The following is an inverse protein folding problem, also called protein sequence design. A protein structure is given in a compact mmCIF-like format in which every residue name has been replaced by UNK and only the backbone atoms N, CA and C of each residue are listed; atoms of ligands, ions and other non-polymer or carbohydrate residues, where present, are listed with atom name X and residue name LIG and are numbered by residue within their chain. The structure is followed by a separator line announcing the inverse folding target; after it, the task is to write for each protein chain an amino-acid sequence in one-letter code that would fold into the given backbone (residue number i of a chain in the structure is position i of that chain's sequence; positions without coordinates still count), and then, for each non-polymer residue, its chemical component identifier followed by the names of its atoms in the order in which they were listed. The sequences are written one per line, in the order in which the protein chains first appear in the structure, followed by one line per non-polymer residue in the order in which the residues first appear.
data_IF_029544779240
#
_entry.id   IF_029544779240
#
_cell.length_a   1.000
_cell.length_b   1.000
_cell.length_c   1.000
_cell.angle_alpha   90.00
_cell.angle_beta   90.00
_cell.angle_gamma   90.00
#
_symmetry.space_group_name_H-M   'P 1'
#
loop_
_entity.id
_entity.type
_entity.pdbx_description
1 polymer ?
#
# COMPACT_ATOMS: atom_id res chain seq x y z
N UNK A 1 73.38 -20.09 -34.01
CA UNK A 1 74.18 -19.00 -34.82
C UNK A 1 72.80 -18.05 -35.18
N UNK A 2 73.25 -16.51 -35.25
CA UNK A 2 72.19 -15.82 -35.60
C UNK A 2 71.78 -14.83 -34.57
N UNK A 3 71.72 -13.39 -33.90
CA UNK A 3 71.31 -12.77 -33.23
C UNK A 3 71.01 -11.40 -34.61
N UNK A 4 70.31 -10.72 -34.73
CA UNK A 4 69.82 -9.95 -33.76
C UNK A 4 68.59 -9.17 -34.69
N UNK A 5 67.72 -8.31 -33.95
CA UNK A 5 67.42 -6.88 -34.39
C UNK A 5 66.09 -7.10 -33.02
N UNK A 6 66.95 -5.67 -32.20
CA UNK A 6 66.50 -4.89 -31.41
C UNK A 6 65.14 -3.92 -31.59
N UNK A 7 64.07 -4.45 -31.41
CA UNK A 7 63.28 -2.48 -30.99
C UNK A 7 62.83 -1.95 -29.99
N UNK A 8 63.60 -1.04 -29.35
CA UNK A 8 63.57 -0.35 -28.71
C UNK A 8 62.41 0.41 -28.50
N UNK A 9 61.44 0.35 -27.57
CA UNK A 9 60.00 0.47 -27.38
C UNK A 9 60.37 1.52 -26.22
N UNK A 10 60.83 2.84 -26.09
CA UNK A 10 60.42 4.06 -25.59
C UNK A 10 59.37 4.41 -24.83
N UNK A 11 58.76 3.69 -24.24
CA UNK A 11 57.65 3.84 -23.38
C UNK A 11 58.21 5.45 -22.36
N UNK A 12 57.30 6.54 -23.04
CA UNK A 12 57.21 7.80 -22.23
C UNK A 12 56.41 7.96 -20.87
N UNK A 13 56.75 7.49 -19.74
CA UNK A 13 56.08 7.71 -18.68
C UNK A 13 55.88 9.45 -18.33
N UNK A 14 54.35 9.33 -18.84
CA UNK A 14 53.81 10.69 -18.21
C UNK A 14 53.36 10.31 -17.01
N UNK A 15 54.14 10.91 -16.21
CA UNK A 15 53.60 11.21 -14.40
C UNK A 15 53.02 12.26 -14.74
N UNK A 16 52.12 11.65 -14.94
CA UNK A 16 50.50 12.62 -14.54
C UNK A 16 50.77 12.98 -13.14
N UNK A 17 50.83 14.23 -12.74
CA UNK A 17 50.48 14.52 -11.25
C UNK A 17 48.97 15.26 -11.40
N UNK A 18 48.68 13.93 -10.66
CA UNK A 18 46.93 14.26 -10.37
C UNK A 18 46.91 15.34 -9.64
N UNK A 19 46.15 16.31 -10.18
CA UNK A 19 46.31 18.00 -9.55
C UNK A 19 45.34 17.42 -8.07
N UNK A 20 45.76 18.41 -7.18
CA UNK A 20 45.18 18.60 -5.85
C UNK A 20 43.56 18.76 -5.72
N UNK A 21 42.94 18.97 -7.08
CA UNK A 21 41.70 18.90 -7.80
C UNK A 21 41.28 18.01 -7.84
N UNK A 22 41.81 17.00 -8.48
CA UNK A 22 40.96 15.59 -8.88
C UNK A 22 41.24 14.58 -7.31
N UNK A 23 41.92 14.80 -6.21
CA UNK A 23 41.93 14.21 -5.07
C UNK A 23 40.66 14.13 -4.65
N UNK A 24 40.13 15.55 -4.42
CA UNK A 24 38.64 16.36 -4.12
C UNK A 24 37.50 16.08 -4.69
N UNK A 25 37.92 14.80 -6.07
CA UNK A 25 36.35 14.63 -6.79
C UNK A 25 36.31 12.51 -5.97
N UNK A 26 36.52 12.14 -5.33
CA UNK A 26 36.87 11.45 -4.71
C UNK A 26 36.62 10.88 -3.21
N UNK A 27 35.63 12.36 -2.41
CA UNK A 27 35.58 12.20 -1.21
C UNK A 27 34.06 11.74 -1.23
N UNK A 28 34.03 10.43 -0.94
CA UNK A 28 33.36 9.62 -0.59
C UNK A 28 31.99 10.42 0.60
N UNK A 29 30.70 11.26 -0.43
CA UNK A 29 29.96 11.85 0.46
C UNK A 29 29.39 11.19 1.10
N UNK A 30 30.30 10.77 2.74
CA UNK A 30 29.37 10.43 3.59
C UNK A 30 28.06 11.27 4.07
N UNK A 31 26.98 10.94 3.58
CA UNK A 31 25.75 11.62 4.12
C UNK A 31 25.75 11.26 5.63
N UNK A 32 26.51 12.20 6.34
CA UNK A 32 26.30 12.64 7.58
C UNK A 32 24.68 13.04 7.66
N UNK A 33 23.55 12.24 8.65
CA UNK A 33 22.68 12.60 8.80
C UNK A 33 22.88 14.54 9.13
N UNK A 34 22.49 15.25 8.48
CA UNK A 34 21.88 16.37 9.14
C UNK A 34 21.43 16.47 10.51
N UNK A 35 21.75 17.42 11.26
CA UNK A 35 21.18 17.18 12.56
C UNK A 35 19.26 18.03 12.38
N UNK A 36 18.49 17.54 12.48
CA UNK A 36 17.07 17.77 12.65
C UNK A 36 16.71 19.08 13.32
N UNK A 37 16.41 20.49 12.33
CA UNK A 37 16.04 21.39 13.00
C UNK A 37 15.16 21.52 13.98
N UNK A 38 15.75 21.89 15.56
CA UNK A 38 14.76 21.95 16.52
C UNK A 38 13.19 22.43 16.18
N UNK A 39 13.38 23.53 15.72
CA UNK A 39 12.43 24.49 15.36
C UNK A 39 11.66 23.98 14.21
N UNK A 40 11.95 22.78 13.31
CA UNK A 40 10.98 22.15 12.36
C UNK A 40 10.09 21.04 12.68
N UNK A 41 8.98 21.73 13.73
CA UNK A 41 8.14 20.00 13.53
C UNK A 41 7.33 19.44 12.77
N UNK A 42 7.57 19.45 11.58
CA UNK A 42 6.54 18.80 10.66
C UNK A 42 6.11 18.04 11.09
N UNK A 43 4.86 18.04 10.11
CA UNK A 43 3.49 17.25 10.62
C UNK A 43 3.94 15.84 10.18
N UNK A 44 3.48 15.04 10.85
CA UNK A 44 3.55 13.62 10.83
C UNK A 44 2.93 13.05 10.96
N UNK A 45 1.57 12.92 11.04
CA UNK A 45 0.23 12.90 10.74
C UNK A 45 -0.59 12.37 9.26
N UNK A 46 0.27 11.85 8.90
CA UNK A 46 -0.18 11.09 6.88
C UNK A 46 0.49 9.41 7.13
N UNK A 47 0.51 9.40 5.48
CA UNK A 47 1.03 8.06 4.61
C UNK A 47 2.47 7.86 5.11
N UNK A 48 2.73 7.02 5.41
CA UNK A 48 4.58 6.55 5.53
C UNK A 48 4.81 5.76 4.46
N UNK A 49 5.45 5.35 3.44
CA UNK A 49 6.19 3.94 3.35
C UNK A 49 7.55 3.94 2.82
N UNK A 50 7.80 2.55 2.54
CA UNK A 50 9.25 2.40 2.11
C UNK A 50 9.03 1.38 0.78
N UNK A 51 8.17 1.65 0.26
CA UNK A 51 7.56 0.40 -0.91
C UNK A 51 7.32 -0.35 -0.57
N UNK A 52 7.81 -1.18 0.45
CA UNK A 52 6.81 -2.77 0.88
C UNK A 52 6.08 -2.63 2.07
N UNK A 53 6.07 -1.77 2.85
CA UNK A 53 5.55 -2.04 4.11
C UNK A 53 4.58 -0.47 3.56
N UNK A 54 3.03 -0.11 4.55
CA UNK A 54 3.15 0.96 5.01
C UNK A 54 2.98 1.60 6.42
N UNK A 55 3.26 3.24 6.79
CA UNK A 55 2.55 3.12 8.12
C UNK A 55 1.70 4.60 7.92
N UNK A 56 0.42 4.40 8.90
CA UNK A 56 -0.21 5.09 8.86
C UNK A 56 -0.27 6.07 10.62
N UNK A 57 0.15 7.27 10.27
CA UNK A 57 0.24 8.03 11.59
C UNK A 57 -0.94 9.05 11.66
N UNK A 58 -2.19 8.77 12.28
CA UNK A 58 -3.48 9.25 12.39
C UNK A 58 -2.91 10.53 13.33
N UNK A 59 -3.62 11.65 12.89
CA UNK A 59 -3.89 13.17 13.42
C UNK A 59 -4.35 12.62 15.13
N UNK A 60 -5.43 11.82 15.58
CA UNK A 60 -5.89 11.60 17.13
C UNK A 60 -5.12 10.85 17.45
N UNK A 61 -3.66 10.71 17.24
CA UNK A 61 -2.66 9.79 17.93
C UNK A 61 -2.84 8.47 18.12
N UNK A 62 -3.77 7.90 16.16
CA UNK A 62 -3.59 6.79 16.13
C UNK A 62 -2.53 5.94 15.20
N UNK A 63 -2.09 4.89 14.95
CA UNK A 63 -1.33 4.21 13.68
C UNK A 63 -1.84 3.14 13.11
N UNK A 64 -1.53 2.78 12.48
CA UNK A 64 -1.41 1.40 12.14
C UNK A 64 -0.70 1.08 11.17
N UNK A 65 0.45 0.06 11.07
CA UNK A 65 1.81 -0.57 10.48
C UNK A 65 0.70 -2.00 9.45
N UNK A 66 1.02 -1.82 7.94
CA UNK A 66 0.71 -2.58 7.22
C UNK A 66 1.51 -3.31 6.70
N UNK A 67 0.94 -4.47 6.18
CA UNK A 67 2.65 -5.83 5.66
C UNK A 67 2.92 -5.20 4.31
N UNK A 68 1.90 -4.31 3.11
CA UNK A 68 1.78 -3.83 1.77
C UNK A 68 1.09 -3.01 1.58
N UNK A 69 1.57 -2.70 0.31
CA UNK A 69 0.81 -1.42 -0.18
C UNK A 69 -1.05 -1.61 0.39
N UNK A 70 -1.35 -2.65 0.39
CA UNK A 70 -3.26 -2.80 0.60
C UNK A 70 -3.63 -2.80 1.88
N UNK A 71 -4.10 -1.80 2.26
CA UNK A 71 -4.40 -0.76 3.06
C UNK A 71 -6.23 -1.70 3.74
N UNK A 72 -6.32 -2.84 2.99
CA UNK A 72 -7.62 -3.29 3.19
C UNK A 72 -7.65 -4.83 4.39
N UNK A 73 -6.32 -4.97 3.96
CA UNK A 73 -5.34 -5.95 4.77
C UNK A 73 -5.51 -5.88 6.62
N UNK A 74 -6.06 -6.62 7.03
CA UNK A 74 -5.67 -6.60 8.61
C UNK A 74 -3.79 -5.97 8.93
N UNK A 75 -4.25 -4.75 9.32
CA UNK A 75 -2.56 -4.38 9.48
C UNK A 75 -1.56 -5.10 10.59
N UNK A 76 -0.47 -5.42 10.28
CA UNK A 76 0.49 -6.20 11.59
C UNK A 76 0.52 -5.68 13.00
N UNK A 77 0.24 -4.46 13.01
CA UNK A 77 0.14 -3.41 14.40
C UNK A 77 -0.66 -2.85 14.23
N UNK A 78 -1.24 -2.17 15.03
CA UNK A 78 -2.24 -0.56 15.54
C UNK A 78 -1.44 -0.64 16.96
N UNK A 79 -2.25 0.46 17.09
CA UNK A 79 -1.47 1.15 18.79
C UNK A 79 -1.82 2.77 18.43
N UNK A 80 -1.20 3.45 19.48
CA UNK A 80 -1.20 4.60 19.92
C UNK A 80 0.14 5.21 19.19
N UNK A 81 0.27 6.44 19.13
CA UNK A 81 1.62 6.94 18.83
C UNK A 81 1.63 8.45 19.72
N UNK A 82 3.22 8.69 19.86
CA UNK A 82 2.83 10.30 20.69
C UNK A 82 4.29 10.78 20.08
N UNK A 83 4.94 12.06 19.59
CA UNK A 83 6.38 12.46 19.47
C UNK A 83 6.69 13.16 21.25
N UNK A 84 7.17 12.66 21.33
CA UNK A 84 8.21 12.88 22.46
C UNK A 84 8.99 13.91 22.10
N UNK A 85 9.56 14.12 20.77
CA UNK A 85 10.65 15.03 20.73
C UNK A 85 10.71 15.50 19.34
N UNK A 86 11.39 16.18 18.86
CA UNK A 86 11.50 16.80 17.65
C UNK A 86 12.36 15.31 16.42
N UNK A 87 13.30 14.65 17.16
CA UNK A 87 13.55 13.40 16.80
C UNK A 87 13.26 11.93 16.83
N UNK A 88 12.48 11.76 17.59
CA UNK A 88 11.90 10.33 17.62
C UNK A 88 10.15 10.93 17.58
N UNK A 89 9.36 9.54 17.43
CA UNK A 89 8.05 9.17 17.49
C UNK A 89 8.33 7.91 18.20
N UNK A 90 7.25 8.17 19.11
CA UNK A 90 6.81 6.52 20.08
C UNK A 90 6.15 6.09 19.33
N UNK A 91 6.00 4.82 19.26
CA UNK A 91 4.76 3.95 19.08
C UNK A 91 4.39 2.77 19.97
N UNK A 92 3.17 2.86 20.35
CA UNK A 92 2.60 2.01 21.47
C UNK A 92 1.51 0.92 20.76
N UNK A 93 2.10 -0.49 20.58
CA UNK A 93 1.20 -0.99 20.03
C UNK A 93 -0.07 -1.60 21.04
N UNK A 94 -1.28 -2.36 20.76
CA UNK A 94 -2.53 -2.51 21.73
C UNK A 94 -2.46 -4.01 22.17
N UNK A 95 -2.22 -4.77 21.13
CA UNK A 95 -1.82 -6.55 21.21
C UNK A 95 -0.66 -6.82 22.07
N UNK A 96 0.02 -5.84 22.73
CA UNK A 96 1.04 -6.50 23.99
C UNK A 96 0.52 -5.79 25.15
N UNK A 97 0.89 -7.86 25.90
CA UNK A 97 -0.31 -7.80 27.33
C UNK A 97 1.27 -6.77 28.44
N UNK A 98 2.43 -6.38 27.53
CA UNK A 98 3.73 -5.37 28.54
C UNK A 98 3.87 -4.32 27.57
N UNK A 99 3.89 -3.39 28.03
CA UNK A 99 3.61 -1.76 27.64
C UNK A 99 5.09 -1.81 26.96
N UNK A 100 5.11 -2.33 25.78
CA UNK A 100 6.29 -2.23 24.52
C UNK A 100 6.09 -0.99 23.64
N UNK A 101 6.54 0.02 24.32
CA UNK A 101 6.29 1.00 23.41
C UNK A 101 7.77 1.24 22.80
N UNK A 102 7.83 1.50 21.61
CA UNK A 102 8.36 1.59 20.72
C UNK A 102 9.15 2.74 20.45
N UNK A 103 10.80 3.46 20.39
CA UNK A 103 11.52 4.44 19.71
C UNK A 103 11.48 4.60 18.43
N UNK A 104 11.15 5.39 17.47
CA UNK A 104 11.14 5.28 16.24
C UNK A 104 11.87 6.45 16.01
N UNK A 105 13.16 6.57 15.20
CA UNK A 105 13.72 7.93 14.98
C UNK A 105 13.16 8.52 13.87
N UNK A 106 13.69 9.65 13.84
CA UNK A 106 13.15 10.44 12.72
C UNK A 106 14.41 11.05 12.18
N UNK A 107 14.75 10.66 10.83
CA UNK A 107 16.24 11.19 10.14
C UNK A 107 15.65 11.94 9.07
N UNK A 108 16.89 13.04 8.42
CA UNK A 108 16.46 13.95 7.51
C UNK A 108 17.61 13.60 6.18
N UNK A 109 17.21 12.85 5.35
CA UNK A 109 18.51 12.71 4.28
C UNK A 109 17.63 13.74 3.04
N UNK A 110 18.90 14.81 2.50
CA UNK A 110 18.49 15.65 1.74
C UNK A 110 17.41 16.28 2.22
N UNK A 111 15.85 16.58 1.68
CA UNK A 111 15.07 17.87 1.59
C UNK A 111 13.61 16.87 2.84
N UNK A 112 13.96 14.61 2.11
CA UNK A 112 13.32 14.14 2.74
C UNK A 112 13.38 13.50 4.46
N UNK A 113 12.18 13.21 5.20
CA UNK A 113 11.80 12.99 6.05
C UNK A 113 11.82 11.52 6.14
N UNK A 114 12.40 10.74 7.31
CA UNK A 114 12.62 9.46 7.01
C UNK A 114 12.27 8.80 8.43
N UNK A 115 11.41 7.61 8.74
CA UNK A 115 11.32 7.17 9.70
C UNK A 115 11.67 5.95 9.59
N UNK A 116 12.26 5.21 10.95
CA UNK A 116 13.35 4.33 11.29
C UNK A 116 12.58 3.49 12.29
N UNK A 117 11.39 2.71 11.26
CA UNK A 117 10.53 1.45 12.06
C UNK A 117 11.14 0.32 12.82
N UNK A 118 11.89 -0.44 13.15
CA UNK A 118 12.17 -2.04 13.80
C UNK A 118 13.36 -2.05 13.02
N UNK A 119 13.51 -2.84 12.26
CA UNK A 119 14.31 -3.60 11.32
C UNK A 119 13.94 -3.19 9.87
N UNK A 120 12.50 -2.74 9.47
CA UNK A 120 12.28 -2.13 8.40
C UNK A 120 13.25 -1.18 7.82
N UNK A 121 12.95 -1.04 6.54
CA UNK A 121 13.71 0.13 5.32
C UNK A 121 13.21 1.21 5.89
N UNK A 122 14.07 2.42 6.16
CA UNK A 122 13.43 3.55 6.16
C UNK A 122 12.27 4.10 5.73
N UNK A 123 10.95 4.55 6.28
CA UNK A 123 9.71 5.01 5.47
C UNK A 123 9.65 6.73 5.58
N UNK A 124 9.33 6.88 3.48
CA UNK A 124 8.77 8.17 3.31
C UNK A 124 7.79 9.17 3.78
N UNK A 125 7.31 10.17 3.95
CA UNK A 125 5.67 10.01 3.36
C UNK A 125 5.43 9.97 2.62
N UNK A 126 4.37 9.38 2.08
CA UNK A 126 3.57 9.35 1.10
C UNK A 126 2.01 10.68 0.99
N UNK A 127 1.58 10.78 -0.14
CA UNK A 127 0.60 12.03 0.50
C UNK A 127 -0.63 11.22 0.18
N UNK A 128 -1.20 10.03 -0.30
CA UNK A 128 -2.10 8.58 -0.49
C UNK A 128 -1.51 7.44 -0.38
N UNK A 129 -2.09 6.48 0.46
CA UNK A 129 -1.72 5.01 0.04
C UNK A 129 -1.67 4.93 -1.54
N UNK A 130 -0.87 3.52 -1.93
CA UNK A 130 -0.74 3.19 -3.43
C UNK A 130 -2.41 2.53 -3.49
N UNK A 131 -2.67 2.74 -4.53
CA UNK A 131 -3.96 2.17 -5.35
C UNK A 131 -3.61 0.95 -4.94
N UNK A 132 -4.66 0.07 -5.19
CA UNK A 132 -5.02 -1.37 -4.92
C UNK A 132 -6.48 -1.86 -5.64
N UNK A 133 -6.12 -3.03 -6.17
CA UNK A 133 -7.23 -3.86 -7.63
C UNK A 133 -8.45 -3.85 -6.09
N UNK A 134 -8.39 -3.71 -4.74
CA UNK A 134 -9.65 -3.67 -4.33
C UNK A 134 -10.46 -2.09 -4.07
N UNK A 135 -9.56 -1.01 -4.90
CA UNK A 135 -9.82 0.41 -4.85
C UNK A 135 -11.25 0.23 -5.93
N UNK A 136 -10.58 -0.80 -7.05
CA UNK A 136 -12.01 -0.93 -8.23
C UNK A 136 -13.22 -1.35 -7.65
N UNK A 137 -12.77 -2.51 -6.69
CA UNK A 137 -13.78 -3.69 -6.65
C UNK A 137 -14.89 -3.16 -5.45
N UNK A 138 -14.68 -1.54 -5.08
CA UNK A 138 -15.63 -1.32 -3.50
C UNK A 138 -16.40 -0.42 -4.62
N UNK A 139 -17.78 -0.78 -3.88
CA UNK A 139 -19.12 -0.34 -4.93
C UNK A 139 -20.06 -1.17 -4.96
N UNK A 140 -20.74 -0.84 -5.93
CA UNK A 140 -22.19 -1.35 -6.22
C UNK A 140 -22.03 -1.93 -7.50
N UNK A 141 -22.60 -3.29 -7.30
CA UNK A 141 -22.60 -4.37 -8.46
C UNK A 141 -24.03 -4.30 -9.10
N UNK A 142 -24.10 -4.54 -10.26
CA UNK A 142 -25.60 -5.63 -10.80
C UNK A 142 -25.64 -6.71 -11.76
N UNK A 143 -26.29 -7.55 -11.52
CA UNK A 143 -25.95 -8.31 -12.93
C UNK A 143 -27.62 -9.04 -12.69
N UNK A 144 -27.93 -10.15 -13.56
CA UNK A 144 -29.15 -10.36 -14.18
C UNK A 144 -30.15 -10.92 -12.84
N UNK A 145 -29.21 -11.57 -11.58
CA UNK A 145 -29.96 -11.92 -10.57
C UNK A 145 -30.20 -11.53 -9.38
N UNK A 146 -29.20 -9.90 -9.36
CA UNK A 146 -29.26 -9.05 -8.32
C UNK A 146 -28.22 -7.91 -8.33
N UNK A 147 -28.09 -7.47 -7.49
CA UNK A 147 -27.25 -6.04 -6.41
C UNK A 147 -26.00 -6.79 -5.45
N UNK A 148 -25.06 -6.95 -6.12
CA UNK A 148 -24.23 -6.89 -4.82
C UNK A 148 -22.92 -5.39 -4.41
N UNK A 149 -23.13 -5.43 -3.45
CA UNK A 149 -22.35 -4.23 -2.59
C UNK A 149 -20.98 -4.75 -1.95
N UNK A 150 -19.93 -4.24 -2.15
CA UNK A 150 -18.54 -4.53 -1.82
C UNK A 150 -18.20 -3.50 -0.82
N UNK A 151 -18.29 -3.39 0.28
CA UNK A 151 -17.60 -2.59 1.08
C UNK A 151 -15.65 -2.16 1.65
N UNK A 152 -15.72 -1.31 1.93
CA UNK A 152 -14.41 -0.61 2.17
C UNK A 152 -13.82 -1.51 3.27
N UNK A 153 -15.35 -1.76 4.17
CA UNK A 153 -14.92 -2.91 5.57
C UNK A 153 -14.44 -4.38 4.83
N UNK A 154 -14.13 -4.76 3.86
CA UNK A 154 -14.34 -5.89 3.93
C UNK A 154 -15.86 -6.85 3.73
N UNK A 155 -16.95 -5.93 3.88
CA UNK A 155 -18.30 -6.84 4.15
C UNK A 155 -18.54 -6.60 3.04
N UNK A 156 -19.36 -7.49 2.51
CA UNK A 156 -20.55 -7.76 1.24
C UNK A 156 -22.15 -7.64 2.18
N UNK A 157 -22.81 -7.36 0.94
CA UNK A 157 -24.33 -7.38 0.69
C UNK A 157 -24.84 -7.79 -0.56
N UNK A 158 -25.43 -8.98 -0.78
CA UNK A 158 -26.29 -9.48 -1.95
C UNK A 158 -27.78 -9.22 -1.82
N UNK A 159 -28.57 -8.68 -2.79
CA UNK A 159 -29.86 -8.74 -2.28
C UNK A 159 -30.14 -8.97 -3.91
N UNK A 160 -31.19 -10.33 -4.17
CA UNK A 160 -31.82 -10.84 -5.17
C UNK A 160 -32.42 -9.98 -5.97
N UNK A 161 -32.68 -10.01 -7.17
CA UNK A 161 -33.82 -8.96 -7.75
C UNK A 161 -34.98 -9.81 -7.23
N UNK A 162 -36.35 -8.78 -7.12
CA UNK A 162 -37.68 -9.08 -6.90
C UNK A 162 -37.92 -10.40 -7.94
N UNK A 163 -38.69 -11.08 -7.23
CA UNK A 163 -39.66 -12.29 -8.11
C UNK A 163 -40.56 -11.61 -8.45
N UNK A 164 -41.53 -10.65 -8.41
CA UNK A 164 -42.23 -10.01 -8.70
C UNK A 164 -42.46 -9.64 -10.42
N UNK A 165 -40.81 -9.48 -10.39
CA UNK A 165 -40.23 -9.26 -11.87
C UNK A 165 -40.32 -10.38 -13.10
N UNK A 166 -40.82 -11.70 -12.21
CA UNK A 166 -39.94 -12.74 -13.62
C UNK A 166 -41.63 -13.53 -13.23
N UNK A 167 -41.84 -14.27 -14.53
CA UNK A 167 -43.04 -14.66 -14.74
C UNK A 167 -42.84 -16.72 -14.29
N UNK A 168 -41.67 -16.76 -13.85
CA UNK A 168 -41.29 -18.36 -13.49
C UNK A 168 -40.29 -17.97 -12.25
N UNK A 169 -40.72 -17.94 -10.67
CA UNK A 169 -39.49 -17.44 -9.54
C UNK A 169 -38.61 -18.91 -9.74
N UNK A 170 -37.21 -18.69 -10.39
CA UNK A 170 -36.43 -19.74 -9.49
C UNK A 170 -35.73 -20.14 -8.44
N UNK A 171 -34.89 -21.02 -7.40
CA UNK A 171 -35.00 -21.25 -6.50
C UNK A 171 -34.32 -19.81 -6.41
N UNK A 172 -34.91 -18.90 -5.47
CA UNK A 172 -34.33 -17.98 -5.28
C UNK A 172 -33.31 -17.68 -4.12
N UNK A 173 -32.17 -17.83 -4.35
CA UNK A 173 -31.10 -17.00 -3.38
C UNK A 173 -31.79 -16.07 -2.58
N UNK A 174 -31.81 -16.34 -1.04
CA UNK A 174 -32.11 -15.34 0.05
C UNK A 174 -31.04 -14.07 -0.55
N UNK A 175 -31.29 -12.86 0.18
CA UNK A 175 -30.61 -11.77 0.58
C UNK A 175 -29.19 -12.36 1.67
N UNK A 176 -27.84 -12.27 1.47
CA UNK A 176 -26.88 -12.31 2.31
C UNK A 176 -25.63 -11.57 2.44
N UNK A 177 -25.58 -11.09 3.54
CA UNK A 177 -23.81 -10.80 3.43
C UNK A 177 -22.94 -11.74 4.34
N UNK A 178 -21.97 -10.98 3.93
CA UNK A 178 -20.59 -11.13 4.86
C UNK A 178 -19.77 -10.68 4.45
N UNK A 179 -18.16 -11.14 4.69
CA UNK A 179 -16.96 -11.17 4.16
C UNK A 179 -16.57 -11.07 2.74
N UNK A 180 -15.75 -10.18 2.38
CA UNK A 180 -15.07 -10.19 1.15
C UNK A 180 -13.43 -10.60 0.73
N UNK A 181 -12.70 -10.90 0.02
CA UNK A 181 -11.45 -10.67 -0.32
C UNK A 181 -10.81 -10.94 -1.94
N UNK A 182 -10.18 -10.47 -2.26
CA UNK A 182 -9.67 -11.04 -3.39
C UNK A 182 -8.30 -11.85 -3.10
N UNK A 183 -8.26 -12.77 -3.49
CA UNK A 183 -7.57 -14.01 -4.14
C UNK A 183 -6.61 -14.22 -5.13
N UNK A 184 -5.60 -13.28 -5.64
CA UNK A 184 -5.28 -13.67 -6.81
C UNK A 184 -6.29 -13.07 -7.73
N UNK A 185 -6.64 -13.64 -8.97
CA UNK A 185 -7.69 -13.00 -9.69
C UNK A 185 -9.00 -13.80 -9.15
N UNK A 186 -9.63 -13.88 -7.87
CA UNK A 186 -10.36 -14.53 -7.43
C UNK A 186 -10.98 -14.03 -6.57
N UNK A 187 -12.72 -13.18 -6.52
CA UNK A 187 -12.77 -12.04 -5.33
C UNK A 187 -13.86 -13.72 -4.26
N UNK A 188 -13.44 -13.98 -3.28
CA UNK A 188 -14.01 -15.29 -2.64
C UNK A 188 -15.09 -13.91 -1.19
N UNK A 189 -16.36 -14.80 -1.71
CA UNK A 189 -17.45 -13.91 -1.09
C UNK A 189 -17.77 -15.22 0.32
N UNK A 190 -17.87 -14.74 2.39
CA UNK A 190 -17.76 -15.65 2.27
C UNK A 190 -19.30 -15.12 3.39
N UNK A 191 -20.44 -15.78 3.33
CA UNK A 191 -21.31 -15.56 4.32
C UNK A 191 -21.08 -15.55 5.48
N UNK A 192 -22.50 -14.93 6.04
CA UNK A 192 -22.71 -14.66 7.60
C UNK A 192 -24.09 -15.57 7.11
N UNK A 193 -24.43 -16.68 7.80
CA UNK A 193 -24.13 -17.71 8.94
C UNK A 193 -22.58 -18.52 8.02
N UNK A 194 -21.54 -18.76 8.46
CA UNK A 194 -20.53 -19.57 7.52
C UNK A 194 -21.25 -21.30 7.04
N UNK A 195 -22.33 -20.98 7.49
CA UNK A 195 -22.99 -22.94 7.00
C UNK A 195 -23.04 -22.60 5.11
N UNK A 196 -23.30 -21.42 4.96
CA UNK A 196 -23.38 -20.83 3.57
C UNK A 196 -21.98 -21.12 2.93
N UNK A 197 -21.88 -22.18 2.36
CA UNK A 197 -20.66 -22.17 1.94
C UNK A 197 -19.62 -20.98 1.04
N UNK A 198 -18.21 -20.94 1.14
CA UNK A 198 -17.97 -19.63 0.14
C UNK A 198 -18.09 -19.77 -1.70
N UNK A 199 -18.64 -18.25 -1.57
CA UNK A 199 -18.97 -18.52 -3.25
C UNK A 199 -17.90 -17.67 -4.07
N UNK A 200 -17.32 -18.23 -4.79
CA UNK A 200 -15.72 -17.47 -5.65
C UNK A 200 -16.15 -16.96 -7.46
N UNK A 201 -16.05 -15.95 -6.87
CA UNK A 201 -16.09 -14.71 -8.63
C UNK A 201 -14.81 -14.39 -9.10
N UNK A 202 -14.88 -15.32 -10.26
CA UNK A 202 -13.71 -14.55 -10.83
C UNK A 202 -13.74 -13.16 -11.27
N UNK A 203 -12.62 -12.25 -11.13
CA UNK A 203 -12.18 -10.80 -11.65
C UNK A 203 -12.18 -10.88 -12.72
N UNK A 204 -12.12 -10.37 -14.09
CA UNK A 204 -11.85 -10.28 -15.05
C UNK A 204 -12.40 -8.74 -15.96
N UNK A 205 -11.91 -8.50 -16.85
CA UNK A 205 -12.03 -7.14 -17.55
C UNK A 205 -13.40 -7.16 -18.75
N UNK A 206 -13.77 -6.15 -19.17
CA UNK A 206 -14.52 -6.55 -20.42
C UNK A 206 -13.57 -5.71 -21.44
N UNK A 207 -14.03 -5.66 -22.62
CA UNK A 207 -13.57 -5.24 -23.93
C UNK A 207 -13.10 -3.83 -23.85
N UNK A 208 -13.92 -3.13 -22.77
CA UNK A 208 -13.83 -1.31 -22.44
C UNK A 208 -12.63 -1.20 -21.36
N UNK A 209 -12.29 -2.52 -20.83
CA UNK A 209 -11.56 -2.32 -19.47
C UNK A 209 -11.74 -2.29 -18.20
N UNK A 210 -13.32 -2.38 -18.38
CA UNK A 210 -14.02 -2.28 -17.09
C UNK A 210 -14.07 -3.45 -16.62
N UNK A 211 -13.64 -3.68 -14.74
CA UNK A 211 -13.91 -4.50 -14.23
C UNK A 211 -15.06 -5.49 -14.23
N UNK A 212 -15.13 -6.69 -13.99
CA UNK A 212 -16.41 -7.18 -14.02
C UNK A 212 -15.84 -8.90 -13.13
N UNK A 213 -17.03 -8.96 -12.65
CA UNK A 213 -17.30 -10.28 -11.83
C UNK A 213 -17.93 -11.57 -11.96
N UNK A 214 -17.36 -12.25 -12.39
CA UNK A 214 -17.98 -13.56 -13.13
C UNK A 214 -18.58 -14.66 -12.29
N UNK A 215 -19.42 -15.45 -12.16
CA UNK A 215 -19.81 -16.76 -11.77
C UNK A 215 -20.00 -17.81 -12.87
N UNK A 216 -20.62 -18.49 -12.67
CA UNK A 216 -20.77 -19.82 -13.86
C UNK A 216 -22.26 -19.61 -14.44
N UNK A 217 -22.82 -18.91 -13.38
CA UNK A 217 -24.03 -18.25 -13.91
C UNK A 217 -24.55 -16.82 -14.45
N UNK A 218 -23.72 -15.87 -14.14
CA UNK A 218 -23.83 -14.65 -14.05
C UNK A 218 -22.88 -13.67 -14.10
N UNK A 219 -23.09 -12.26 -14.57
CA UNK A 219 -21.90 -11.84 -14.24
C UNK A 219 -22.10 -10.22 -13.97
N UNK A 220 -21.72 -9.73 -12.86
CA UNK A 220 -21.66 -8.33 -12.22
C UNK A 220 -21.03 -7.91 -12.75
N UNK A 221 -21.55 -6.68 -12.98
CA UNK A 221 -21.16 -5.42 -13.74
C UNK A 221 -20.94 -3.82 -12.93
N UNK A 222 -20.41 -3.04 -12.34
CA UNK A 222 -20.21 -2.00 -11.71
C UNK A 222 -21.80 -1.40 -12.30
N UNK A 223 -22.43 -1.20 -11.20
CA UNK A 223 -23.40 -0.13 -11.56
C UNK A 223 -22.85 0.93 -11.77
N UNK A 224 -23.13 1.38 -13.40
CA UNK A 224 -22.89 3.03 -13.43
C UNK A 224 -23.11 4.24 -12.64
N UNK A 225 -22.42 4.48 -11.81
CA UNK A 225 -22.51 5.76 -10.93
C UNK A 225 -20.96 6.38 -11.64
N UNK A 226 -21.55 7.35 -12.52
CA UNK A 226 -21.18 8.55 -12.27
C UNK A 226 -20.44 8.77 -10.84
N UNK A 227 -19.05 9.00 -11.66
CA UNK A 227 -17.58 8.38 -10.89
C UNK A 227 -17.13 10.06 -10.25
N UNK A 228 -17.95 10.94 -9.48
CA UNK A 228 -18.00 11.94 -9.43
C UNK A 228 -18.59 12.04 -7.96
N UNK A 229 -19.34 10.77 -7.50
CA UNK A 229 -19.32 11.22 -5.70
C UNK A 229 -18.50 10.57 -4.84
N UNK A 230 -17.50 10.58 -5.12
CA UNK A 230 -16.33 9.28 -4.68
C UNK A 230 -15.21 10.24 -4.22
N UNK A 231 -14.88 11.50 -4.69
CA UNK A 231 -13.52 12.55 -4.69
C UNK A 231 -13.43 13.52 -3.57
N UNK A 232 -14.96 12.95 -2.75
CA UNK A 232 -14.72 14.12 -1.16
C UNK A 232 -14.27 12.93 -0.29
N UNK A 233 -12.94 13.17 -0.38
CA UNK A 233 -12.47 12.33 0.67
C UNK A 233 -12.86 14.28 1.50
N UNK A 234 -12.88 14.36 2.57
CA UNK A 234 -12.86 15.62 3.38
C UNK A 234 -10.93 15.60 3.70
N UNK A 235 -10.86 17.03 2.69
CA UNK A 235 -9.43 17.61 2.89
C UNK A 235 -9.56 18.00 4.54
N UNK A 236 -8.49 17.76 5.07
CA UNK A 236 -7.87 17.98 6.30
C UNK A 236 -8.73 19.46 7.15
#
# INVERSE_FOLDING_TARGET
MLRPAALLIVATLIAGCASPEEKLALAEVHHTPLAFDPTDEGDLGRWWSNGAQMLRLDQTGEYALYRNANRYQPPLERGSWARPSYAQVRLSPYDDAVDRWQRVPITKSGDVLQLHVRDLAPMTPIEAPPVVIEDDLIGVWQAADGTLVLGADLVYSFSPRSAASLPVPPAVVAGHSGGWRLEGEQLRLRPYPANMGAFELALGFGDDGTPALRSDRTTFRPATNDRDLSRSFPAP
#
